data_IF_368894142720
#
_entry.id   IF_368894142720
#
_cell.length_a   1.000
_cell.length_b   1.000
_cell.length_c   1.000
_cell.angle_alpha   90.00
_cell.angle_beta   90.00
_cell.angle_gamma   90.00
#
_symmetry.space_group_name_H-M   'P 1'
#
loop_
_entity.id
_entity.type
_entity.pdbx_description
1 polymer ?
#
# COMPACT_ATOMS: atom_id res chain seq x y z
N UNK A 1 -2.77 19.20 29.54
CA UNK A 1 -3.87 19.28 28.38
C UNK A 1 -3.79 18.96 27.42
N UNK A 2 -4.24 17.28 26.45
CA UNK A 2 -4.12 17.68 25.25
C UNK A 2 -5.46 17.74 24.83
N UNK A 3 -5.70 18.70 23.28
CA UNK A 3 -7.02 18.37 22.74
C UNK A 3 -6.85 17.55 21.65
N UNK A 4 -8.16 16.58 20.95
CA UNK A 4 -8.03 16.24 19.82
C UNK A 4 -9.44 16.35 19.03
N UNK A 5 -9.09 16.19 17.20
CA UNK A 5 -10.46 16.01 17.00
C UNK A 5 -10.78 14.60 16.42
N UNK A 6 -12.17 14.18 16.80
CA UNK A 6 -11.98 12.73 16.70
C UNK A 6 -13.41 12.43 15.66
N UNK A 7 -13.02 11.63 14.93
CA UNK A 7 -14.52 11.38 14.02
C UNK A 7 -14.73 9.32 14.34
N UNK A 8 -16.05 9.26 14.11
CA UNK A 8 -16.06 7.53 14.23
C UNK A 8 -16.64 7.42 12.57
N UNK A 9 -16.29 6.46 12.23
CA UNK A 9 -16.34 5.78 11.27
C UNK A 9 -18.04 4.93 10.90
N UNK A 10 -18.48 4.88 11.91
CA UNK A 10 -19.75 3.83 12.48
C UNK A 10 -20.79 4.70 13.02
N UNK A 11 -20.98 5.72 13.45
CA UNK A 11 -22.04 6.34 14.12
C UNK A 11 -21.74 7.86 13.93
N UNK A 12 -21.85 8.71 13.00
CA UNK A 12 -21.85 10.29 12.89
C UNK A 12 -21.70 10.96 14.01
N UNK A 13 -20.85 11.64 14.44
CA UNK A 13 -20.82 12.84 15.34
C UNK A 13 -21.50 13.82 15.54
N UNK A 14 -21.89 14.37 15.75
CA UNK A 14 -22.36 16.12 15.80
C UNK A 14 -21.11 16.92 16.69
N UNK A 15 -21.25 17.87 15.58
CA UNK A 15 -19.72 18.73 15.77
C UNK A 15 -18.84 19.10 17.03
N UNK A 16 -20.05 19.04 17.64
CA UNK A 16 -20.02 19.66 19.49
C UNK A 16 -19.19 18.38 19.94
N UNK A 17 -19.50 17.03 19.81
CA UNK A 17 -19.24 15.97 20.40
C UNK A 17 -17.87 15.05 19.48
N UNK A 18 -17.34 15.74 18.31
CA UNK A 18 -16.04 15.38 17.83
C UNK A 18 -14.73 16.05 18.09
N UNK A 19 -14.78 16.04 19.84
CA UNK A 19 -13.43 17.08 20.24
C UNK A 19 -13.48 16.61 21.59
N UNK A 20 -12.41 15.84 21.96
CA UNK A 20 -11.74 15.17 23.22
C UNK A 20 -10.83 15.87 24.00
N UNK A 21 -10.69 15.88 25.47
CA UNK A 21 -9.49 16.29 25.98
C UNK A 21 -8.68 14.76 26.58
N UNK A 22 -7.49 15.17 27.04
CA UNK A 22 -6.80 13.75 27.57
C UNK A 22 -5.67 14.75 28.58
N UNK A 23 -5.54 13.86 29.73
CA UNK A 23 -4.50 14.64 30.40
C UNK A 23 -2.85 13.79 29.53
N UNK A 24 -3.36 12.83 29.31
CA UNK A 24 -1.64 12.19 28.47
C UNK A 24 -1.83 12.24 26.65
N UNK A 25 -0.67 12.07 26.42
CA UNK A 25 -0.41 12.58 24.76
C UNK A 25 -1.17 11.21 24.40
N UNK A 26 -1.66 11.40 23.08
CA UNK A 26 -2.78 10.36 22.39
C UNK A 26 -1.92 10.15 21.34
N UNK A 27 -2.32 8.82 20.53
CA UNK A 27 -1.53 8.84 18.74
C UNK A 27 -2.76 8.75 18.43
N UNK A 28 -2.37 8.50 16.80
CA UNK A 28 -2.99 8.40 15.35
C UNK A 28 -3.59 6.70 15.58
N UNK A 29 -2.83 5.76 16.46
CA UNK A 29 -3.07 4.41 16.87
C UNK A 29 -4.14 4.26 18.25
N UNK A 30 -4.41 5.23 18.58
CA UNK A 30 -5.44 5.57 19.91
C UNK A 30 -6.38 4.71 19.27
N UNK A 31 -7.44 4.18 19.80
CA UNK A 31 -9.25 4.09 19.33
C UNK A 31 -9.69 4.47 20.98
N UNK A 32 -11.03 5.31 20.88
CA UNK A 32 -11.15 5.87 21.97
C UNK A 32 -12.86 5.52 21.98
N UNK A 33 -13.44 4.71 23.14
CA UNK A 33 -14.70 4.36 23.66
C UNK A 33 -15.49 6.05 24.15
N UNK A 34 -16.22 6.64 23.32
CA UNK A 34 -17.21 7.97 24.15
C UNK A 34 -18.45 7.54 24.55
N UNK A 35 -18.80 7.56 25.73
CA UNK A 35 -20.48 8.62 25.57
C UNK A 35 -21.16 9.63 24.53
N UNK A 36 -21.43 8.99 23.70
CA UNK A 36 -22.25 9.88 22.80
C UNK A 36 -24.29 9.95 23.04
N UNK A 37 -24.87 10.40 24.06
CA UNK A 37 -26.20 10.54 23.77
C UNK A 37 -26.85 9.05 24.44
N UNK A 38 -25.84 8.66 25.41
CA UNK A 38 -26.08 7.27 26.13
C UNK A 38 -25.88 5.73 25.30
N UNK A 39 -24.55 6.32 24.41
CA UNK A 39 -24.20 5.18 23.38
C UNK A 39 -22.98 5.18 23.37
N UNK A 40 -22.54 4.21 23.93
CA UNK A 40 -20.92 3.55 23.41
C UNK A 40 -20.48 3.77 21.96
N UNK A 41 -19.99 4.42 21.45
CA UNK A 41 -19.22 4.99 20.11
C UNK A 41 -17.47 4.89 20.43
N UNK A 42 -17.16 4.04 19.68
CA UNK A 42 -15.65 4.14 18.79
C UNK A 42 -15.47 5.43 18.31
N UNK A 43 -14.17 5.81 18.63
CA UNK A 43 -13.77 6.97 17.84
C UNK A 43 -12.14 6.82 17.66
N UNK A 44 -12.05 7.25 16.57
CA UNK A 44 -10.25 7.56 16.07
C UNK A 44 -10.01 8.86 16.05
N UNK A 45 -8.56 8.70 16.41
CA UNK A 45 -8.17 10.47 16.47
C UNK A 45 -7.98 10.96 15.30
N UNK A 46 -8.26 12.08 14.37
CA UNK A 46 -7.87 12.63 13.59
C UNK A 46 -6.55 13.38 13.45
N UNK A 47 -6.51 14.32 14.80
CA UNK A 47 -5.72 15.43 14.51
C UNK A 47 -5.19 16.33 16.31
N UNK A 48 -4.33 16.10 16.82
CA UNK A 48 -3.84 16.88 17.68
C UNK A 48 -4.68 18.83 16.99
N UNK A 49 -5.31 19.09 18.34
CA UNK A 49 -5.80 20.73 17.97
C UNK A 49 -5.30 21.71 18.99
N UNK A 50 -5.12 22.78 18.94
CA UNK A 50 -4.13 23.61 20.15
C UNK A 50 -4.99 23.99 20.94
N UNK A 51 -4.55 24.04 22.34
CA UNK A 51 -5.34 25.01 23.19
C UNK A 51 -5.94 26.12 23.08
N UNK A 52 -5.63 27.09 21.86
CA UNK A 52 -6.55 28.19 21.53
C UNK A 52 -7.91 28.29 21.01
N UNK A 53 -7.55 26.86 20.04
CA UNK A 53 -8.62 26.11 18.90
C UNK A 53 -9.58 25.57 19.72
N UNK A 54 -9.51 24.94 20.85
CA UNK A 54 -10.09 24.38 21.89
C UNK A 54 -10.95 24.77 22.73
N UNK A 55 -10.44 26.56 23.06
CA UNK A 55 -11.04 27.41 23.92
C UNK A 55 -11.85 28.33 23.26
N UNK A 56 -11.88 28.36 22.10
CA UNK A 56 -12.34 29.81 20.50
C UNK A 56 -14.25 28.88 20.32
N UNK A 57 -13.71 27.58 20.28
CA UNK A 57 -15.03 27.19 19.73
C UNK A 57 -15.98 26.66 21.26
N UNK A 58 -17.35 26.63 20.76
CA UNK A 58 -18.26 26.15 21.52
C UNK A 58 -18.67 24.56 21.54
N UNK A 59 -17.70 23.25 22.37
CA UNK A 59 -17.71 22.19 22.06
C UNK A 59 -17.90 22.03 23.32
N UNK A 60 -18.71 20.87 23.90
CA UNK A 60 -18.40 20.00 24.91
C UNK A 60 -17.06 19.01 24.85
N UNK A 61 -16.31 19.50 25.39
CA UNK A 61 -14.84 18.95 25.86
C UNK A 61 -15.60 17.53 26.35
N UNK A 62 -15.31 16.25 25.51
CA UNK A 62 -15.84 15.04 26.42
C UNK A 62 -14.55 14.46 26.85
N UNK A 63 -14.56 13.39 28.07
CA UNK A 63 -13.41 12.67 28.00
C UNK A 63 -14.25 11.40 27.67
N UNK A 64 -13.07 10.39 27.18
CA UNK A 64 -13.27 9.18 26.82
C UNK A 64 -13.32 8.10 27.89
N UNK A 65 -14.27 7.46 28.27
CA UNK A 65 -14.11 5.96 28.81
C UNK A 65 -13.08 5.12 29.08
N UNK A 66 -12.83 4.89 27.58
CA UNK A 66 -11.63 3.89 27.51
C UNK A 66 -10.61 4.14 26.20
N UNK A 67 -9.42 3.93 26.51
CA UNK A 67 -8.42 4.00 25.15
C UNK A 67 -7.88 2.59 24.60
N UNK A 68 -7.86 2.41 23.87
CA UNK A 68 -7.12 0.94 23.57
C UNK A 68 -6.02 1.36 22.04
N UNK A 69 -4.58 0.72 22.49
CA UNK A 69 -3.79 1.20 21.37
C UNK A 69 -3.67 -0.10 20.13
N UNK A 70 -3.83 -0.01 19.21
CA UNK A 70 -4.26 -0.67 18.09
C UNK A 70 -2.93 -1.01 17.38
N UNK A 71 -1.55 -0.64 17.98
CA UNK A 71 -0.56 0.13 17.04
C UNK A 71 -0.01 -1.72 16.34
N UNK A 72 0.38 -2.70 16.96
CA UNK A 72 0.64 -3.87 17.24
C UNK A 72 -0.61 -4.76 16.50
N UNK A 73 -1.76 -4.80 16.41
CA UNK A 73 -2.56 -5.16 15.19
C UNK A 73 -2.39 -4.61 13.78
N UNK A 74 -2.13 -3.46 13.66
CA UNK A 74 -1.88 -3.07 12.25
C UNK A 74 -0.28 -3.05 11.85
N UNK A 75 0.61 -3.52 12.61
CA UNK A 75 2.29 -4.31 12.32
C UNK A 75 2.00 -5.43 11.35
N UNK A 76 0.76 -6.32 12.43
CA UNK A 76 1.10 -7.59 12.13
C UNK A 76 0.45 -7.77 10.71
N UNK A 77 -0.49 -7.04 10.76
CA UNK A 77 -1.83 -6.91 9.15
C UNK A 77 -0.88 -6.42 7.92
N UNK A 78 -0.07 -5.25 8.40
CA UNK A 78 1.05 -4.72 7.27
C UNK A 78 2.26 -6.24 6.92
N UNK A 79 2.88 -6.90 7.85
CA UNK A 79 3.39 -7.60 7.42
C UNK A 79 2.67 -8.86 6.86
N UNK A 80 1.89 -9.08 7.13
CA UNK A 80 0.72 -10.52 6.41
C UNK A 80 0.81 -9.95 5.20
N UNK A 81 0.36 -8.89 4.81
CA UNK A 81 0.24 -8.19 3.61
C UNK A 81 1.63 -8.46 2.87
N UNK A 82 2.70 -7.68 3.11
CA UNK A 82 3.88 -7.45 2.71
C UNK A 82 4.52 -8.92 2.14
N UNK A 83 4.08 -10.28 3.22
CA UNK A 83 4.18 -11.78 2.70
C UNK A 83 3.31 -12.05 1.49
N UNK A 84 1.57 -11.68 1.67
CA UNK A 84 1.31 -12.35 0.67
C UNK A 84 1.95 -11.36 -1.25
N UNK A 85 2.17 -10.29 -0.89
CA UNK A 85 3.06 -9.67 -2.23
C UNK A 85 4.25 -10.15 -2.51
N UNK A 86 5.13 -11.05 -1.51
CA UNK A 86 6.66 -11.34 -1.72
C UNK A 86 5.81 -12.76 -2.20
N UNK A 87 5.04 -13.81 -1.55
CA UNK A 87 4.39 -15.00 -1.97
C UNK A 87 4.20 -14.93 -3.82
N UNK A 88 2.88 -13.85 -4.11
CA UNK A 88 2.65 -13.70 -5.27
C UNK A 88 4.29 -13.36 -6.38
N UNK A 89 4.98 -12.95 -5.82
CA UNK A 89 6.03 -12.58 -6.78
C UNK A 89 7.08 -14.07 -7.07
N UNK A 90 7.45 -14.79 -5.86
CA UNK A 90 7.86 -16.27 -5.84
C UNK A 90 6.96 -16.68 -6.50
N UNK A 91 5.93 -16.95 -6.36
CA UNK A 91 5.44 -17.96 -7.35
C UNK A 91 5.87 -17.68 -9.10
N UNK A 92 5.33 -16.13 -9.57
CA UNK A 92 5.22 -16.04 -10.69
C UNK A 92 6.73 -16.33 -11.28
N UNK A 93 7.86 -16.29 -10.07
CA UNK A 93 9.70 -16.45 -10.48
C UNK A 93 9.24 -17.61 -10.70
N UNK A 94 9.12 -18.92 -10.12
CA UNK A 94 9.18 -20.00 -9.80
C UNK A 94 8.62 -20.80 -10.76
N UNK A 95 7.28 -20.23 -11.72
CA UNK A 95 6.60 -20.31 -12.89
C UNK A 95 7.47 -20.46 -13.79
N UNK A 96 8.14 -18.78 -14.09
CA UNK A 96 8.59 -18.58 -14.90
C UNK A 96 9.78 -19.45 -14.98
N UNK A 97 10.81 -19.99 -14.27
CA UNK A 97 11.64 -21.23 -13.80
C UNK A 97 11.18 -22.35 -14.74
N UNK A 98 10.28 -22.51 -14.15
CA UNK A 98 9.75 -24.01 -14.58
C UNK A 98 9.55 -24.11 -16.44
N UNK A 99 9.12 -22.46 -16.51
CA UNK A 99 8.92 -22.53 -18.01
C UNK A 99 10.12 -22.52 -19.40
N UNK A 100 11.13 -21.61 -18.40
CA UNK A 100 12.16 -21.66 -19.07
C UNK A 100 13.00 -23.02 -19.30
N UNK A 101 12.99 -23.73 -18.01
CA UNK A 101 13.26 -25.26 -17.97
C UNK A 101 12.54 -26.07 -19.00
N UNK A 102 11.45 -25.64 -19.18
CA UNK A 102 11.10 -26.57 -20.67
C UNK A 102 11.39 -26.33 -21.75
N UNK A 103 11.55 -24.90 -22.07
CA UNK A 103 12.07 -24.43 -23.37
C UNK A 103 13.30 -24.85 -23.11
N UNK A 104 14.09 -25.19 -22.94
CA UNK A 104 15.84 -25.84 -22.77
C UNK A 104 15.70 -27.10 -22.87
N UNK A 105 14.78 -27.99 -22.57
CA UNK A 105 14.53 -29.31 -23.66
C UNK A 105 14.26 -28.94 -25.29
N UNK A 106 14.16 -28.01 -25.60
CA UNK A 106 13.43 -27.69 -27.09
C UNK A 106 14.56 -27.05 -27.99
N UNK A 107 15.76 -26.55 -26.71
CA UNK A 107 17.22 -25.63 -27.69
C UNK A 107 17.90 -26.32 -28.71
N UNK A 108 17.29 -27.42 -29.58
CA UNK A 108 17.85 -28.24 -30.45
C UNK A 108 17.44 -27.72 -31.78
N UNK A 109 15.90 -26.72 -31.08
CA UNK A 109 15.62 -25.60 -32.38
C UNK A 109 16.16 -24.61 -32.51
N UNK A 110 16.53 -24.04 -33.77
CA UNK A 110 17.37 -22.46 -33.48
C UNK A 110 16.18 -21.41 -33.09
N UNK A 111 15.35 -21.51 -33.32
CA UNK A 111 14.46 -20.15 -33.01
C UNK A 111 14.18 -20.17 -31.54
N UNK A 112 13.97 -21.46 -30.77
CA UNK A 112 13.83 -21.44 -28.97
C UNK A 112 15.22 -21.28 -28.89
N UNK A 113 16.65 -21.43 -29.60
CA UNK A 113 18.08 -21.24 -29.23
C UNK A 113 18.11 -20.06 -29.17
N UNK A 114 17.88 -18.82 -30.07
CA UNK A 114 17.76 -17.65 -30.03
C UNK A 114 17.45 -16.93 -29.49
N UNK A 115 16.23 -17.25 -28.90
CA UNK A 115 15.09 -16.35 -27.70
C UNK A 115 15.29 -16.88 -26.41
N UNK A 116 16.44 -17.92 -26.12
CA UNK A 116 17.02 -18.50 -24.61
C UNK A 116 18.21 -17.74 -24.25
N UNK A 117 19.28 -17.69 -25.64
CA UNK A 117 20.57 -17.09 -25.73
C UNK A 117 20.07 -15.33 -25.37
N UNK A 118 19.02 -14.89 -26.28
CA UNK A 118 18.50 -13.44 -25.98
C UNK A 118 17.94 -13.46 -24.37
N UNK A 119 17.27 -13.85 -23.81
CA UNK A 119 16.64 -13.47 -22.57
C UNK A 119 17.88 -14.37 -21.32
N UNK A 120 19.19 -14.95 -21.53
CA UNK A 120 20.03 -15.16 -20.67
C UNK A 120 20.89 -13.86 -20.95
N UNK A 121 21.51 -13.45 -21.74
CA UNK A 121 22.23 -12.16 -22.28
C UNK A 121 21.52 -11.10 -21.36
N UNK A 122 20.02 -10.52 -21.80
CA UNK A 122 19.27 -9.59 -20.88
C UNK A 122 19.55 -9.62 -19.29
N UNK A 123 19.18 -11.13 -18.77
CA UNK A 123 19.19 -11.21 -16.96
C UNK A 123 20.83 -11.18 -17.06
N UNK A 124 21.82 -11.60 -17.49
CA UNK A 124 23.04 -11.24 -17.29
C UNK A 124 23.29 -9.80 -17.20
N UNK A 125 22.78 -8.75 -17.69
CA UNK A 125 23.19 -7.01 -17.46
C UNK A 125 23.87 -6.93 -19.34
N UNK A 126 24.47 -8.51 -19.76
CA UNK A 126 24.93 -7.76 -21.26
C UNK A 126 23.87 -7.23 -22.20
N UNK A 127 23.78 -6.37 -22.70
CA UNK A 127 22.90 -5.80 -23.34
C UNK A 127 23.62 -5.47 -24.70
N UNK A 128 23.33 -6.59 -25.31
CA UNK A 128 23.77 -6.04 -26.73
C UNK A 128 22.14 -6.12 -27.75
N UNK A 129 22.01 -4.73 -27.94
CA UNK A 129 20.72 -4.55 -28.51
C UNK A 129 20.64 -5.35 -29.83
N UNK A 130 20.17 -6.56 -30.30
CA UNK A 130 19.94 -6.89 -31.48
C UNK A 130 18.88 -6.37 -31.95
N UNK A 131 18.73 -5.50 -33.05
CA UNK A 131 18.29 -4.92 -33.77
C UNK A 131 17.07 -5.91 -34.48
N UNK A 132 15.88 -6.19 -34.35
CA UNK A 132 14.69 -6.74 -35.60
C UNK A 132 15.00 -6.50 -36.62
N UNK A 133 15.83 -7.36 -37.62
CA UNK A 133 15.81 -7.56 -39.21
C UNK A 133 14.02 -7.23 -39.92
N UNK A 134 13.30 -7.22 -38.96
CA UNK A 134 12.27 -7.49 -39.82
C UNK A 134 11.40 -6.26 -40.25
N UNK A 135 11.92 -4.72 -39.36
CA UNK A 135 11.18 -3.31 -39.64
C UNK A 135 11.95 -2.84 -41.19
N UNK A 136 12.68 -3.40 -41.69
CA UNK A 136 13.04 -3.41 -42.91
C UNK A 136 12.49 -3.05 -44.08
N UNK A 137 11.35 -4.61 -44.20
CA UNK A 137 11.06 -4.84 -45.03
C UNK A 137 9.77 -3.80 -45.46
N UNK A 138 9.21 -3.09 -44.11
CA UNK A 138 8.05 -1.95 -44.38
C UNK A 138 7.56 -0.59 -44.74
N UNK A 139 9.21 -0.21 -44.96
CA UNK A 139 9.51 1.40 -45.23
C UNK A 139 9.67 1.93 -46.88
N UNK A 140 8.45 2.05 -47.33
CA UNK A 140 8.64 2.16 -48.68
C UNK A 140 9.32 3.45 -49.46
N UNK A 141 10.15 3.96 -48.43
CA UNK A 141 10.07 5.40 -48.63
C UNK A 141 12.11 5.70 -49.00
N UNK A 142 12.28 4.32 -49.41
CA UNK A 142 13.55 4.67 -50.28
C UNK A 142 13.82 3.82 -51.62
N UNK A 143 12.85 4.18 -52.09
CA UNK A 143 13.20 3.64 -53.98
C UNK A 143 13.11 5.12 -54.71
N UNK A 144 13.71 5.89 -54.65
CA UNK A 144 14.64 6.11 -56.01
C UNK A 144 15.54 6.98 -56.13
N UNK A 145 16.51 6.61 -56.99
CA UNK A 145 17.78 7.56 -57.74
C UNK A 145 17.42 9.35 -57.72
#
# INVERSE_FOLDING_TARGET
MYYYEIISDFCPLEEKDSFVQSASKLTEFDILVMDVNSKFVTCRIVKEISQFEAVSKEFDIKNYLSKTDVKNYLKEKQAERASEVVLAKVEKKVKSIQFLEKLRKYQSDPDVKVLLDQFENLNNGNIEMYEDREERMNNPLFTCL
#
